data_IF_303411809336
#
_entry.id   IF_303411809336
#
_cell.length_a   1.000
_cell.length_b   1.000
_cell.length_c   1.000
_cell.angle_alpha   90.00
_cell.angle_beta   90.00
_cell.angle_gamma   90.00
#
_symmetry.space_group_name_H-M   'P 1'
#
loop_
_entity.id
_entity.type
_entity.pdbx_description
1 polymer ?
#
# COMPACT_ATOMS: atom_id res chain seq x y z
N UNK A 1 15.48 1.13 13.00
CA UNK A 1 13.49 0.72 13.90
C UNK A 1 12.84 0.42 12.46
N UNK A 2 12.40 1.70 11.59
CA UNK A 2 11.37 1.06 10.66
C UNK A 2 11.57 -0.04 9.87
N UNK A 3 13.11 -0.33 9.08
CA UNK A 3 13.03 -1.45 8.97
C UNK A 3 12.73 -2.83 9.26
N UNK A 4 12.67 -2.78 10.84
CA UNK A 4 12.28 -3.78 11.57
C UNK A 4 11.28 -4.22 12.05
N UNK A 5 10.69 -2.85 11.73
CA UNK A 5 9.25 -3.23 12.05
C UNK A 5 7.85 -2.99 11.05
N UNK A 6 8.67 -2.92 9.73
CA UNK A 6 8.17 -3.80 8.61
C UNK A 6 8.37 -4.79 8.33
N UNK A 7 7.93 -5.87 8.24
CA UNK A 7 8.47 -7.28 7.62
C UNK A 7 8.53 -7.19 6.56
N UNK A 8 9.47 -8.45 5.78
CA UNK A 8 10.26 -8.89 4.60
C UNK A 8 9.14 -9.30 3.96
N UNK A 9 8.01 -9.67 4.30
CA UNK A 9 7.07 -10.42 3.36
C UNK A 9 5.90 -9.66 2.86
N UNK A 10 5.79 -10.00 1.36
CA UNK A 10 4.52 -9.62 0.50
C UNK A 10 3.40 -9.44 1.52
N UNK A 11 2.63 -8.52 1.47
CA UNK A 11 1.15 -8.30 2.24
C UNK A 11 0.13 -8.71 1.05
N UNK A 12 -0.60 -9.55 1.19
CA UNK A 12 -2.08 -9.57 0.85
C UNK A 12 -2.77 -8.25 1.21
N UNK A 13 -3.00 -7.04 0.84
CA UNK A 13 -4.26 -6.42 1.19
C UNK A 13 -5.85 -6.42 1.42
N UNK A 14 -6.05 -7.32 0.65
CA UNK A 14 -7.69 -8.04 1.10
C UNK A 14 -8.17 -8.36 2.17
N UNK A 15 -6.65 -9.43 2.66
CA UNK A 15 -6.99 -10.15 3.90
C UNK A 15 -6.56 -9.08 5.49
N UNK A 16 -5.15 -8.27 4.98
CA UNK A 16 -5.01 -7.67 6.08
C UNK A 16 -5.67 -6.03 6.54
N UNK A 17 -6.69 -5.91 5.69
CA UNK A 17 -7.07 -4.41 5.91
C UNK A 17 -8.39 -4.51 4.92
N UNK A 18 -9.47 -3.87 5.34
CA UNK A 18 -10.35 -3.78 4.65
C UNK A 18 -10.44 -2.93 3.19
N UNK A 19 -10.95 -3.53 2.16
CA UNK A 19 -11.00 -3.54 0.41
C UNK A 19 -12.11 -3.36 0.20
N UNK A 20 -12.66 -1.84 -0.44
CA UNK A 20 -13.77 -2.28 -1.50
C UNK A 20 -13.22 -2.34 -2.68
N UNK A 21 -13.73 -2.97 -3.28
CA UNK A 21 -13.28 -3.29 -5.28
C UNK A 21 -14.72 -2.40 -5.78
N UNK A 22 -14.31 -1.38 -6.47
CA UNK A 22 -14.89 -1.17 -7.65
C UNK A 22 -14.56 -2.00 -9.18
N UNK A 23 -15.30 -2.34 -9.92
CA UNK A 23 -15.18 -2.50 -11.39
C UNK A 23 -16.36 -2.36 -11.94
N UNK A 24 -15.17 -1.36 -12.81
CA UNK A 24 -15.91 -0.80 -14.34
C UNK A 24 -15.52 -1.45 -15.68
N UNK A 25 -16.25 -1.41 -16.64
CA UNK A 25 -16.07 -1.64 -17.86
C UNK A 25 -14.38 -1.76 -18.53
N UNK A 26 -13.93 -0.37 -17.76
CA UNK A 26 -12.26 -0.35 -18.17
C UNK A 26 -11.48 -0.10 -17.17
N UNK A 27 -11.79 -0.19 -16.00
CA UNK A 27 -10.72 0.14 -14.59
C UNK A 27 -11.25 -0.66 -13.58
N UNK A 28 -10.49 -1.03 -12.81
CA UNK A 28 -10.99 -1.95 -11.60
C UNK A 28 -10.26 -0.74 -10.37
N UNK A 29 -10.93 -0.33 -9.77
CA UNK A 29 -10.35 0.32 -8.50
C UNK A 29 -10.43 -0.26 -6.79
N UNK A 30 -9.50 -0.20 -6.58
CA UNK A 30 -9.38 -0.72 -5.02
C UNK A 30 -9.53 0.44 -4.30
N UNK A 31 -10.64 0.92 -3.16
CA UNK A 31 -10.47 1.27 -2.17
C UNK A 31 -9.54 0.74 -0.81
N UNK A 32 -8.63 1.65 -0.44
CA UNK A 32 -8.13 0.61 0.51
C UNK A 32 -7.88 1.53 2.45
N UNK A 33 -9.04 0.82 3.26
CA UNK A 33 -9.26 1.50 4.58
C UNK A 33 -8.29 0.66 5.75
N UNK A 34 -6.85 1.91 5.40
CA UNK A 34 -5.96 1.34 5.97
C UNK A 34 -5.86 1.59 7.86
N UNK A 35 -6.82 2.06 7.92
CA UNK A 35 -7.63 2.39 9.41
C UNK A 35 -8.26 1.46 9.98
N UNK A 36 -8.88 0.31 9.05
CA UNK A 36 -9.65 -0.77 9.83
C UNK A 36 -8.75 -1.82 10.91
N UNK A 37 -7.61 -1.77 10.30
CA UNK A 37 -6.14 -2.71 10.95
C UNK A 37 -5.85 -2.11 12.00
N UNK A 38 -5.63 -2.53 13.43
CA UNK A 38 -4.72 -2.09 14.57
C UNK A 38 -3.42 -2.49 14.22
N UNK A 39 -3.04 -3.38 13.35
CA UNK A 39 -1.83 -3.59 13.29
C UNK A 39 -1.29 -2.53 12.20
N UNK A 40 -2.00 -2.20 11.03
CA UNK A 40 -1.42 -1.06 9.91
C UNK A 40 -1.49 -0.11 10.86
N UNK A 41 -2.59 0.44 12.11
CA UNK A 41 -2.52 2.04 12.56
C UNK A 41 -1.33 2.34 13.80
N UNK A 42 -0.55 0.64 14.04
CA UNK A 42 0.11 1.19 14.89
C UNK A 42 1.85 1.11 13.98
N UNK A 43 1.84 0.21 12.63
CA UNK A 43 3.34 0.72 11.82
C UNK A 43 2.94 2.64 11.26
N UNK A 44 1.38 3.12 11.41
CA UNK A 44 1.82 4.58 10.54
C UNK A 44 1.96 5.04 11.95
N UNK A 45 1.81 4.68 13.34
CA UNK A 45 2.52 6.13 14.08
C UNK A 45 3.82 5.97 14.36
N UNK A 46 4.50 4.44 13.98
CA UNK A 46 5.75 4.38 13.73
C UNK A 46 6.46 5.24 12.83
N UNK A 47 6.29 4.82 11.65
CA UNK A 47 6.57 5.72 10.20
C UNK A 47 6.29 7.12 10.19
N UNK A 48 5.78 7.63 10.70
CA UNK A 48 4.86 9.11 10.67
C UNK A 48 6.50 9.80 10.92
N UNK A 49 7.09 9.36 12.23
CA UNK A 49 8.03 10.14 12.98
C UNK A 49 9.15 10.13 11.86
N UNK A 50 9.27 9.37 10.99
CA UNK A 50 10.81 9.04 10.19
C UNK A 50 10.57 9.02 8.52
N UNK A 51 9.10 9.79 7.96
CA UNK A 51 8.40 9.52 6.87
C UNK A 51 9.97 10.10 5.91
N UNK A 52 10.15 11.37 6.36
CA UNK A 52 10.74 12.40 5.83
C UNK A 52 12.38 11.60 5.67
N UNK A 53 12.97 10.97 5.76
CA UNK A 53 14.26 10.26 5.84
C UNK A 53 13.63 8.47 4.70
N UNK A 54 12.45 8.47 5.14
CA UNK A 54 12.33 6.69 4.16
C UNK A 54 12.31 6.62 2.88
N UNK A 55 12.77 6.09 2.07
CA UNK A 55 12.72 5.61 0.68
C UNK A 55 11.74 4.15 0.65
N UNK A 56 10.06 4.47 -0.07
CA UNK A 56 9.71 3.06 -0.03
C UNK A 56 9.39 2.84 -1.07
N UNK A 57 10.17 1.95 -1.82
CA UNK A 57 9.66 0.97 -3.16
C UNK A 57 8.27 0.12 -2.69
N UNK A 58 7.31 0.47 -3.54
CA UNK A 58 6.46 -0.76 -3.47
C UNK A 58 6.01 -1.08 -5.27
N UNK A 59 5.82 -2.21 -5.31
CA UNK A 59 5.31 -3.40 -6.39
C UNK A 59 4.19 -4.07 -5.92
N UNK A 60 2.54 -3.41 -7.03
CA UNK A 60 1.60 -4.04 -6.73
C UNK A 60 1.36 -5.31 -8.16
N UNK A 61 0.94 -6.81 -7.61
CA UNK A 61 0.65 -7.39 -8.47
C UNK A 61 -0.48 -8.11 -8.24
N UNK A 62 -1.28 -8.85 -8.95
CA UNK A 62 -2.15 -9.82 -8.23
C UNK A 62 -1.84 -11.09 -8.23
N UNK A 63 -2.08 -11.57 -6.86
CA UNK A 63 -1.84 -13.11 -6.49
C UNK A 63 -2.25 -14.06 -7.38
N UNK A 64 -1.38 -15.03 -7.83
CA UNK A 64 -1.96 -16.10 -8.34
C UNK A 64 -2.21 -16.99 -7.53
N UNK A 65 -3.39 -17.54 -8.08
CA UNK A 65 -3.99 -18.49 -7.14
C UNK A 65 -4.34 -20.35 -7.88
N UNK A 66 -3.68 -20.24 -9.46
CA UNK A 66 -3.40 -21.44 -10.17
C UNK A 66 -2.15 -21.64 -10.72
N UNK A 67 -1.72 -22.58 -11.14
CA UNK A 67 -0.02 -22.69 -11.26
C UNK A 67 0.16 -21.91 -12.73
N UNK A 68 -1.15 -21.96 -13.88
CA UNK A 68 -1.13 -20.97 -14.89
C UNK A 68 -1.35 -19.55 -15.19
N UNK A 69 -1.52 -19.17 -13.72
CA UNK A 69 -1.23 -17.81 -13.61
C UNK A 69 0.33 -17.53 -13.52
N UNK A 70 1.03 -18.10 -13.03
CA UNK A 70 2.49 -17.68 -12.82
C UNK A 70 3.10 -17.66 -14.01
N UNK A 71 3.96 -16.80 -14.36
CA UNK A 71 4.66 -15.75 -12.88
C UNK A 71 3.72 -14.97 -12.87
N UNK A 72 3.61 -14.13 -11.83
CA UNK A 72 2.53 -12.88 -11.43
C UNK A 72 3.26 -11.94 -11.93
N UNK A 73 2.22 -10.84 -12.84
CA UNK A 73 2.92 -9.90 -13.16
C UNK A 73 3.08 -8.16 -12.91
N UNK A 74 3.82 -7.85 -12.60
CA UNK A 74 3.99 -6.13 -11.66
C UNK A 74 2.94 -5.59 -12.87
N UNK A 75 1.60 -4.95 -12.02
CA UNK A 75 0.61 -4.29 -12.47
C UNK A 75 1.35 -2.73 -12.51
N UNK A 76 2.31 -2.30 -11.76
CA UNK A 76 2.58 -0.98 -11.55
C UNK A 76 4.04 -0.71 -10.15
N UNK A 77 4.21 0.03 -10.31
CA UNK A 77 5.54 0.12 -9.02
C UNK A 77 5.44 1.87 -8.90
N UNK A 78 5.35 2.11 -7.46
CA UNK A 78 5.68 3.67 -6.99
C UNK A 78 6.65 3.49 -5.60
N UNK A 79 7.67 4.00 -6.26
CA UNK A 79 8.21 5.14 -5.13
C UNK A 79 7.78 6.16 -4.38
N UNK A 80 7.66 5.77 -3.00
CA UNK A 80 7.58 6.79 -2.20
C UNK A 80 9.07 7.53 -1.65
N UNK A 81 9.37 8.55 -1.80
CA UNK A 81 10.96 9.40 -1.64
C UNK A 81 10.70 10.30 -0.05
N UNK A 82 10.82 10.28 0.59
CA UNK A 82 10.93 11.24 1.45
C UNK A 82 10.41 12.38 2.46
N UNK A 83 8.72 11.82 1.90
CA UNK A 83 7.69 12.48 2.51
C UNK A 83 7.62 13.38 3.59
N UNK A 84 7.17 14.68 2.87
CA UNK A 84 6.88 15.70 4.03
C UNK A 84 5.26 15.98 4.03
N UNK A 85 5.19 15.59 5.29
CA UNK A 85 3.71 15.55 5.70
C UNK A 85 2.97 16.72 5.93
N UNK A 86 3.53 17.89 6.59
CA UNK A 86 3.38 19.14 7.32
C UNK A 86 2.98 19.55 5.59
N UNK A 87 3.49 19.48 4.26
CA UNK A 87 3.53 20.12 3.31
C UNK A 87 1.55 19.56 2.59
N UNK A 88 1.42 18.51 3.08
CA UNK A 88 -0.09 18.18 2.32
C UNK A 88 -0.67 19.08 2.79
N UNK A 89 -1.50 19.47 1.22
CA UNK A 89 -2.90 20.19 0.69
C UNK A 89 -3.63 19.40 0.60
N UNK A 90 -4.88 20.10 1.39
CA UNK A 90 -6.33 19.24 0.54
C UNK A 90 -6.90 18.89 -0.51
N UNK A 91 -7.00 17.58 -0.87
CA UNK A 91 -7.20 17.16 -1.88
C UNK A 91 -8.43 17.82 -2.35
N UNK A 92 -8.06 19.04 -3.81
CA UNK A 92 -9.09 19.20 -4.62
C UNK A 92 -9.51 18.08 -5.81
N UNK A 93 -10.59 17.48 -5.55
CA UNK A 93 -11.29 16.26 -6.32
C UNK A 93 -11.43 16.96 -7.66
N UNK A 94 -10.96 16.34 -8.88
CA UNK A 94 -11.40 16.88 -10.16
C UNK A 94 -12.90 16.88 -10.52
#
# INVERSE_FOLDING_TARGET
MVKRAVGTKACLLGRAVTCRYLREDNFLEIDVDIGSSSVARGVIGLVLGYVTSLVVDLAILIEAKEESELPEYVLGAIRVNRIRVESAVPFKGT
#
